data_IF_134853824034
#
_entry.id   IF_134853824034
#
_cell.length_a   1.000
_cell.length_b   1.000
_cell.length_c   1.000
_cell.angle_alpha   90.00
_cell.angle_beta   90.00
_cell.angle_gamma   90.00
#
_symmetry.space_group_name_H-M   'P 1'
#
loop_
_entity.id
_entity.type
_entity.pdbx_description
1 polymer ?
#
# COMPACT_ATOMS: atom_id res chain seq x y z
N UNK A 1 -8.90 -13.71 15.34
CA UNK A 1 -9.96 -13.31 14.77
C UNK A 1 -10.18 -11.98 13.73
N UNK A 2 -10.04 -12.58 12.63
CA UNK A 2 -10.40 -11.19 11.70
C UNK A 2 -11.77 -11.06 11.38
N UNK A 3 -12.18 -10.12 11.79
CA UNK A 3 -13.62 -9.32 11.72
C UNK A 3 -12.96 -8.57 10.15
N UNK A 4 -13.51 -8.90 9.54
CA UNK A 4 -13.76 -7.99 7.75
C UNK A 4 -14.72 -6.92 7.85
N UNK A 5 -14.43 -5.44 8.79
CA UNK A 5 -15.14 -4.80 8.62
C UNK A 5 -15.42 -4.08 7.55
N UNK A 6 -16.51 -3.15 7.50
CA UNK A 6 -16.78 -2.58 6.51
C UNK A 6 -15.06 -2.04 5.63
N UNK A 7 -14.48 -1.11 6.47
CA UNK A 7 -13.84 -0.50 6.34
C UNK A 7 -12.84 -1.01 5.36
N UNK A 8 -12.31 -2.98 6.17
CA UNK A 8 -11.58 -3.38 5.65
C UNK A 8 -11.98 -4.10 3.69
N UNK A 9 -13.30 -4.30 4.00
CA UNK A 9 -13.98 -4.73 2.42
C UNK A 9 -13.72 -3.51 1.61
N UNK A 10 -13.89 -2.67 2.19
CA UNK A 10 -13.89 -1.36 1.23
C UNK A 10 -12.18 -1.12 0.89
N UNK A 11 -11.70 -1.08 1.70
CA UNK A 11 -9.86 -0.71 1.29
C UNK A 11 -9.40 -2.12 0.18
N UNK A 12 -9.68 -2.95 0.37
CA UNK A 12 -9.59 -4.33 -0.59
C UNK A 12 -10.22 -4.30 -1.57
N UNK A 13 -11.07 -3.59 -1.54
CA UNK A 13 -12.09 -3.65 -3.01
C UNK A 13 -11.68 -2.54 -3.38
N UNK A 14 -11.02 -1.20 -3.56
CA UNK A 14 -10.58 -0.43 -3.66
C UNK A 14 -8.83 -0.65 -4.26
N UNK A 15 -8.07 -1.45 -3.43
CA UNK A 15 -6.96 -2.03 -4.15
C UNK A 15 -6.98 -2.92 -4.91
N UNK A 16 -7.81 -3.90 -5.20
CA UNK A 16 -8.21 -4.28 -6.49
C UNK A 16 -8.20 -3.94 -7.46
N UNK A 17 -9.10 -3.18 -7.26
CA UNK A 17 -10.14 -2.26 -8.04
C UNK A 17 -8.98 -1.32 -9.37
N UNK A 18 -8.30 -0.51 -8.42
CA UNK A 18 -7.10 0.39 -8.57
C UNK A 18 -5.71 -0.71 -9.20
N UNK A 19 -5.26 -1.71 -9.18
CA UNK A 19 -4.79 -2.73 -9.22
C UNK A 19 -5.14 -3.20 -10.52
N UNK A 20 -6.14 -3.28 -11.12
CA UNK A 20 -6.91 -3.56 -12.04
C UNK A 20 -6.77 -2.67 -13.31
N UNK A 21 -7.32 -1.71 -12.91
CA UNK A 21 -7.28 -0.28 -13.73
C UNK A 21 -5.71 0.31 -14.41
N UNK A 22 -4.40 0.04 -13.06
CA UNK A 22 -2.83 0.01 -13.11
C UNK A 22 -2.30 -0.87 -14.11
N UNK A 23 -2.68 -1.92 -13.91
CA UNK A 23 -2.58 -3.28 -14.63
C UNK A 23 -2.65 -3.12 -16.26
N UNK A 24 -4.28 -2.47 -16.52
CA UNK A 24 -4.58 -2.36 -18.02
C UNK A 24 -3.75 -1.21 -19.16
N UNK A 25 -3.91 -0.12 -17.72
CA UNK A 25 -3.32 1.10 -18.30
C UNK A 25 -1.54 1.23 -18.37
N UNK A 26 -1.00 0.29 -17.32
CA UNK A 26 0.85 0.12 -17.55
C UNK A 26 1.13 -0.40 -18.83
N UNK A 27 1.84 -0.08 -20.09
CA UNK A 27 2.18 0.08 -20.85
C UNK A 27 3.87 -1.07 -21.07
N UNK A 28 4.50 -1.05 -19.51
CA UNK A 28 5.45 -1.82 -19.15
C UNK A 28 5.71 -2.09 -18.23
N UNK A 29 5.47 -3.52 -17.71
CA UNK A 29 5.80 -3.72 -16.55
C UNK A 29 7.45 -4.60 -16.28
N UNK A 30 8.53 -3.48 -15.05
CA UNK A 30 10.11 -4.19 -15.27
C UNK A 30 9.63 -5.50 -13.97
N UNK A 31 9.82 -6.50 -14.66
CA UNK A 31 9.93 -8.10 -13.27
C UNK A 31 11.28 -7.92 -12.52
N UNK A 32 11.86 -6.76 -12.27
CA UNK A 32 13.12 -6.85 -11.30
C UNK A 32 12.10 -6.70 -9.82
N UNK A 33 12.94 -7.61 -9.40
CA UNK A 33 12.42 -7.64 -7.73
C UNK A 33 12.92 -6.28 -7.23
N UNK A 34 12.36 -5.50 -6.87
CA UNK A 34 12.71 -4.00 -5.77
C UNK A 34 13.19 -4.15 -4.70
N UNK A 35 14.59 -4.33 -4.31
CA UNK A 35 15.06 -4.83 -2.93
C UNK A 35 14.40 -3.75 -2.01
N UNK A 36 13.90 -3.88 -1.06
CA UNK A 36 12.96 -2.75 -0.56
C UNK A 36 14.31 -3.12 0.84
N UNK A 37 15.22 -1.90 0.70
CA UNK A 37 16.23 -1.46 1.50
C UNK A 37 15.14 -0.80 2.59
N UNK A 38 14.79 -1.37 3.89
CA UNK A 38 14.37 -0.81 5.16
C UNK A 38 12.86 -0.91 5.18
N UNK A 39 12.09 -0.10 5.33
CA UNK A 39 10.59 -0.26 5.56
C UNK A 39 9.61 -0.67 4.98
N UNK A 40 8.91 -1.66 5.05
CA UNK A 40 7.98 -2.40 3.86
C UNK A 40 7.05 -1.60 4.20
N UNK A 41 6.48 -0.71 5.22
CA UNK A 41 4.93 0.01 5.67
C UNK A 41 5.33 1.31 4.32
N UNK A 42 6.76 2.31 4.37
CA UNK A 42 7.29 2.94 3.54
C UNK A 42 6.90 2.52 2.37
N UNK A 43 7.57 1.13 1.60
CA UNK A 43 7.25 0.75 0.18
C UNK A 43 6.12 0.43 -0.39
N UNK A 44 5.22 -0.08 0.91
CA UNK A 44 4.05 -0.23 0.31
C UNK A 44 3.11 1.49 0.24
N UNK A 45 3.46 2.12 1.07
CA UNK A 45 3.22 3.56 0.88
C UNK A 45 2.91 4.37 -0.82
N UNK A 46 4.40 4.21 -1.00
CA UNK A 46 4.86 5.20 -2.43
C UNK A 46 4.15 3.98 -2.98
N UNK A 47 3.92 2.70 -3.14
CA UNK A 47 2.90 1.96 -4.58
C UNK A 47 1.85 2.08 -4.44
N UNK A 48 0.97 2.12 -3.22
CA UNK A 48 -0.48 2.73 -2.94
C UNK A 48 -0.61 3.82 -3.96
N UNK A 49 0.29 4.92 -3.09
CA UNK A 49 0.11 6.44 -3.97
C UNK A 49 0.49 6.81 -5.81
N UNK A 50 1.42 5.51 -5.79
CA UNK A 50 1.58 5.20 -7.75
C UNK A 50 0.15 4.41 -8.24
N UNK A 51 -0.85 3.58 -7.43
CA UNK A 51 -1.47 3.36 -7.33
C UNK A 51 -3.27 3.83 -7.91
N UNK A 52 -3.06 5.18 -7.48
CA UNK A 52 -3.68 6.29 -7.60
C UNK A 52 -4.46 6.61 -6.24
N UNK A 53 -4.08 5.98 -4.86
CA UNK A 53 -4.21 6.16 -3.68
C UNK A 53 -4.48 7.38 -2.92
N UNK A 54 -5.13 8.42 -3.50
CA UNK A 54 -4.55 10.18 -3.24
C UNK A 54 -5.84 10.53 -2.75
N UNK A 55 -5.27 11.41 -1.71
CA UNK A 55 -6.76 12.83 -0.77
C UNK A 55 -6.77 11.89 0.29
N UNK A 56 -7.46 12.46 0.80
CA UNK A 56 -8.60 11.92 2.34
C UNK A 56 -9.18 10.98 1.93
N UNK A 57 -10.13 11.06 1.35
CA UNK A 57 -10.84 9.43 0.90
C UNK A 57 -10.15 8.22 1.34
N UNK A 58 -9.16 8.07 1.06
CA UNK A 58 -8.12 7.05 0.61
C UNK A 58 -7.26 6.97 1.90
N UNK A 59 -7.49 7.90 2.51
CA UNK A 59 -6.47 7.67 4.34
C UNK A 59 -6.54 6.48 5.16
N UNK A 60 -7.94 6.10 5.48
CA UNK A 60 -8.15 5.38 5.68
C UNK A 60 -7.83 3.90 4.93
N UNK A 61 -8.22 3.26 4.16
CA UNK A 61 -7.62 2.58 3.26
C UNK A 61 -6.25 2.43 3.22
N UNK A 62 -5.62 3.53 3.38
CA UNK A 62 -3.65 3.40 2.90
C UNK A 62 -3.49 3.00 4.74
N UNK A 63 -4.37 3.64 5.72
CA UNK A 63 -3.85 3.39 7.24
C UNK A 63 -3.98 1.39 7.54
N UNK A 64 -4.92 1.11 6.61
CA UNK A 64 -5.47 -0.13 7.03
C UNK A 64 -4.32 -1.99 6.33
N UNK A 65 -4.33 -1.10 4.75
CA UNK A 65 -3.47 -1.75 4.26
C UNK A 65 -1.95 -1.75 4.18
N UNK A 66 -1.59 -0.72 5.78
CA UNK A 66 -0.38 -0.44 5.84
C UNK A 66 0.17 -0.85 7.50
N UNK A 67 -1.72 -1.08 8.33
CA UNK A 67 -1.35 -1.72 9.84
C UNK A 67 -0.36 -2.87 10.09
N UNK A 68 0.09 -3.72 9.21
CA UNK A 68 0.31 -5.51 9.64
C UNK A 68 1.82 -5.45 9.34
N UNK A 69 2.48 -4.07 8.33
CA UNK A 69 3.12 -3.94 7.41
C UNK A 69 4.98 -3.63 9.11
N UNK A 70 5.84 -4.01 8.98
CA UNK A 70 6.90 -3.48 9.71
C UNK A 70 7.72 -2.32 8.70
N UNK A 71 8.33 -1.52 10.28
CA UNK A 71 8.75 -0.28 10.29
C UNK A 71 7.76 0.81 9.54
N UNK A 72 8.52 2.27 9.74
CA UNK A 72 7.99 3.31 9.19
C UNK A 72 7.15 3.45 8.39
N UNK A 73 5.67 4.18 7.84
CA UNK A 73 5.38 4.86 6.76
C UNK A 73 5.74 6.33 6.17
N UNK A 74 6.37 6.91 7.11
CA UNK A 74 7.40 8.25 6.83
C UNK A 74 8.84 8.25 6.20
N UNK A 75 9.54 7.44 6.74
CA UNK A 75 10.47 6.82 6.28
C UNK A 75 11.07 6.19 5.81
N UNK A 76 12.01 6.10 4.39
CA UNK A 76 12.89 4.57 4.25
C UNK A 76 13.74 3.70 4.85
N UNK A 77 14.64 4.86 5.38
CA UNK A 77 15.57 3.56 6.66
C UNK A 77 15.17 4.16 7.61
N UNK A 78 14.94 2.41 7.99
CA UNK A 78 15.20 2.45 9.86
C UNK A 78 14.33 2.47 10.45
N UNK A 79 13.57 1.37 10.76
CA UNK A 79 12.78 1.32 12.60
C UNK A 79 13.61 1.87 13.34
N UNK A 80 13.41 3.14 14.16
CA UNK A 80 13.02 2.64 16.06
C UNK A 80 12.16 1.60 16.01
N UNK A 81 12.80 0.57 16.53
CA UNK A 81 11.88 -0.37 17.42
C UNK A 81 11.22 -0.18 17.97
N UNK A 82 9.63 -0.70 17.94
CA UNK A 82 8.85 -0.95 18.92
C UNK A 82 8.22 -2.39 18.53
#
# INVERSE_FOLDING_TARGET
HGNLDAEHIKAYSELVSLLCKTAMEKKRVTAKPKETEGSQKYALRCYLISLGFIGDSYKESRKILLKNLPGSSAHKGGAADE
#
